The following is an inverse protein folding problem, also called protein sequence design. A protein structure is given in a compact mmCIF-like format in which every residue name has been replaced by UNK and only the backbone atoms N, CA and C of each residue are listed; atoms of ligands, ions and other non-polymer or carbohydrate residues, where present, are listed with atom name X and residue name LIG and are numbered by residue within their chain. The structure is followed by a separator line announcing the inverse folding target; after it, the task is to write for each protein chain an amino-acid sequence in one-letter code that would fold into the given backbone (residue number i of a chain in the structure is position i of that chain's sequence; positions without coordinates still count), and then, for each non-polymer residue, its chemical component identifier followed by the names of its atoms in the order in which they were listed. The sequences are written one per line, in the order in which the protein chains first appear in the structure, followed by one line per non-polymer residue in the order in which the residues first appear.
data_IF_868197193215
#
_entry.id   IF_868197193215
#
_cell.length_a   1.000
_cell.length_b   1.000
_cell.length_c   1.000
_cell.angle_alpha   90.00
_cell.angle_beta   90.00
_cell.angle_gamma   90.00
#
_symmetry.space_group_name_H-M   'P 1'
#
loop_
_entity.id
_entity.type
_entity.pdbx_description
1 polymer ?
#
# COMPACT_ATOMS: atom_id res chain seq x y z
N UNK A 1 32.26 -60.38 43.22
CA UNK A 1 31.76 -59.53 41.67
C UNK A 1 31.57 -58.09 42.55
N UNK A 2 32.40 -57.60 41.94
CA UNK A 2 32.50 -55.68 41.60
C UNK A 2 32.32 -55.84 39.94
N UNK A 3 30.67 -55.10 40.01
CA UNK A 3 30.24 -54.53 38.71
C UNK A 3 31.12 -53.24 38.60
N UNK A 4 31.47 -52.58 37.75
CA UNK A 4 32.47 -51.77 36.95
C UNK A 4 31.28 -50.87 36.10
N UNK A 5 30.73 -49.88 36.57
CA UNK A 5 29.81 -49.20 35.92
C UNK A 5 30.59 -48.26 35.23
N UNK A 6 30.77 -48.28 34.19
CA UNK A 6 31.49 -46.84 32.78
C UNK A 6 30.97 -45.65 32.91
N UNK A 7 30.86 -45.02 33.64
CA UNK A 7 29.87 -43.31 33.17
C UNK A 7 30.37 -42.98 32.58
N UNK A 8 30.00 -43.08 30.90
CA UNK A 8 29.77 -43.03 29.63
C UNK A 8 29.75 -41.21 29.48
N UNK A 9 30.84 -40.02 30.02
CA UNK A 9 30.81 -38.63 29.68
C UNK A 9 30.43 -38.18 28.64
N UNK A 10 29.54 -37.32 28.12
CA UNK A 10 29.37 -37.12 27.04
C UNK A 10 29.93 -35.78 27.16
N UNK A 11 30.74 -35.68 26.09
CA UNK A 11 31.39 -34.74 25.60
C UNK A 11 30.52 -33.58 25.41
N UNK A 12 30.04 -32.61 25.98
CA UNK A 12 29.48 -31.19 25.90
C UNK A 12 30.17 -30.73 24.77
N UNK A 13 29.85 -30.54 23.66
CA UNK A 13 30.48 -29.88 23.10
C UNK A 13 30.41 -28.06 22.86
N UNK A 14 30.42 -27.17 23.28
CA UNK A 14 30.43 -26.14 23.49
C UNK A 14 30.43 -25.72 21.65
N UNK A 15 29.56 -24.48 21.77
CA UNK A 15 29.94 -23.50 20.54
C UNK A 15 31.45 -23.15 20.30
N UNK A 16 32.08 -23.04 18.86
CA UNK A 16 32.88 -22.08 19.13
C UNK A 16 32.57 -20.48 18.83
N UNK A 17 33.52 -19.42 19.30
CA UNK A 17 33.32 -18.56 18.99
C UNK A 17 33.27 -17.60 17.53
N UNK A 18 34.29 -18.71 16.78
CA UNK A 18 34.00 -18.76 15.08
C UNK A 18 33.16 -19.36 14.75
N UNK A 19 32.39 -20.16 15.28
CA UNK A 19 30.70 -20.37 14.81
C UNK A 19 29.65 -19.18 14.78
N UNK A 20 29.83 -18.65 16.13
CA UNK A 20 28.71 -18.05 16.30
C UNK A 20 28.75 -16.46 15.36
N UNK A 21 30.11 -16.22 14.85
CA UNK A 21 30.92 -14.97 13.70
C UNK A 21 30.52 -15.46 12.54
N UNK A 22 30.39 -16.47 12.17
CA UNK A 22 29.86 -16.64 10.68
C UNK A 22 28.44 -16.80 10.49
N UNK A 23 27.89 -17.34 11.52
CA UNK A 23 26.37 -17.18 11.77
C UNK A 23 25.84 -16.13 11.39
N UNK A 24 26.42 -14.85 12.34
CA UNK A 24 25.77 -13.25 12.66
C UNK A 24 26.22 -12.55 10.98
N UNK A 25 27.60 -13.19 10.49
CA UNK A 25 28.21 -12.82 8.86
C UNK A 25 26.93 -13.30 8.05
N UNK A 26 26.33 -14.38 8.09
CA UNK A 26 25.60 -14.87 6.83
C UNK A 26 24.25 -14.36 7.22
N UNK A 27 23.84 -14.13 8.96
CA UNK A 27 22.50 -13.31 8.93
C UNK A 27 22.89 -11.80 7.87
N UNK A 28 23.61 -11.14 8.53
CA UNK A 28 24.01 -9.56 7.96
C UNK A 28 23.90 -9.88 6.51
N UNK A 29 24.30 -10.87 5.71
CA UNK A 29 24.32 -10.87 4.76
C UNK A 29 22.89 -10.96 4.04
N UNK A 30 22.02 -12.12 4.75
CA UNK A 30 21.00 -12.17 4.14
C UNK A 30 20.30 -10.82 4.17
N UNK A 31 20.07 -10.12 5.20
CA UNK A 31 19.27 -9.16 6.00
C UNK A 31 19.60 -7.95 5.21
N UNK A 32 20.58 -7.91 4.46
CA UNK A 32 21.28 -6.88 3.69
C UNK A 32 20.27 -7.18 2.29
N UNK A 33 20.27 -8.47 1.86
CA UNK A 33 19.34 -8.75 0.41
C UNK A 33 17.71 -8.42 0.45
N UNK A 34 17.18 -8.78 1.77
CA UNK A 34 15.91 -8.61 2.25
C UNK A 34 15.36 -6.92 2.27
N UNK A 35 16.15 -6.38 2.62
CA UNK A 35 15.61 -5.18 2.83
C UNK A 35 15.88 -4.20 1.67
N UNK A 36 16.63 -4.45 0.34
CA UNK A 36 16.62 -4.11 -0.81
C UNK A 36 15.59 -4.45 -1.96
N UNK A 37 14.52 -5.59 -1.60
CA UNK A 37 13.78 -5.85 -2.17
C UNK A 37 12.02 -5.38 -1.91
N UNK A 38 12.28 -5.09 -0.59
CA UNK A 38 10.54 -4.57 -0.39
C UNK A 38 10.58 -3.64 -0.08
N UNK A 39 11.48 -1.95 -1.02
CA UNK A 39 10.99 -1.02 -1.23
C UNK A 39 10.17 -0.73 -2.69
N UNK A 40 10.94 -1.63 -3.22
CA UNK A 40 9.55 -1.87 -5.37
C UNK A 40 8.41 -2.50 -4.52
N UNK A 41 7.94 -3.66 -3.89
CA UNK A 41 6.93 -4.42 -3.90
C UNK A 41 6.02 -3.67 -3.14
N UNK A 42 6.47 -2.48 -1.85
CA UNK A 42 5.61 -1.35 -1.28
C UNK A 42 4.88 -0.87 -2.46
N UNK A 43 6.24 -0.16 -2.91
CA UNK A 43 5.33 0.65 -4.14
C UNK A 43 4.39 0.45 -5.19
N UNK A 44 4.64 -0.93 -5.84
CA UNK A 44 3.72 -1.54 -6.32
C UNK A 44 2.61 -1.37 -5.40
N UNK A 45 2.76 -1.92 -4.34
CA UNK A 45 1.47 -2.46 -3.58
C UNK A 45 0.17 -1.41 -3.33
N UNK A 46 1.16 0.04 -2.90
CA UNK A 46 0.33 1.20 -3.06
C UNK A 46 0.04 1.53 -4.14
N UNK A 47 0.22 1.61 -5.27
CA UNK A 47 -0.41 2.15 -6.65
C UNK A 47 -1.12 1.18 -6.83
N UNK A 48 -1.62 0.13 -6.81
CA UNK A 48 -2.43 -0.56 -7.47
C UNK A 48 -3.46 -0.48 -5.81
N UNK A 49 -3.21 -0.38 -4.92
CA UNK A 49 -4.59 0.24 -3.72
C UNK A 49 -4.99 1.49 -4.69
N UNK A 50 -4.21 2.39 -5.14
CA UNK A 50 -4.48 3.73 -5.68
C UNK A 50 -5.55 3.95 -5.99
N UNK A 51 -5.04 3.06 -7.63
CA UNK A 51 -6.08 2.23 -8.49
C UNK A 51 -7.19 2.02 -8.14
N UNK A 52 -7.43 1.18 -7.25
CA UNK A 52 -8.52 0.55 -7.09
C UNK A 52 -9.16 1.41 -6.10
N UNK A 53 -8.91 2.32 -5.36
CA UNK A 53 -9.28 3.60 -4.96
C UNK A 53 -10.42 4.72 -6.03
N UNK A 54 -9.13 4.87 -7.12
CA UNK A 54 -9.52 5.40 -8.04
C UNK A 54 -10.72 4.96 -9.02
N UNK A 55 -10.83 3.82 -9.68
CA UNK A 55 -12.06 2.88 -9.79
C UNK A 55 -13.22 3.36 -8.68
N UNK A 56 -13.04 3.06 -7.23
CA UNK A 56 -14.38 3.25 -6.61
C UNK A 56 -14.84 4.67 -6.57
N UNK A 57 -13.92 5.48 -6.90
CA UNK A 57 -14.36 6.95 -6.54
C UNK A 57 -14.94 7.00 -7.94
N UNK A 58 -14.31 7.06 -9.25
CA UNK A 58 -14.93 7.08 -10.29
C UNK A 58 -16.71 6.48 -10.25
N UNK A 59 -16.68 5.34 -10.08
CA UNK A 59 -17.90 5.00 -9.72
C UNK A 59 -18.59 5.19 -8.92
N UNK A 60 -18.37 5.49 -7.97
CA UNK A 60 -19.46 6.52 -6.46
C UNK A 60 -19.82 8.10 -7.85
N UNK A 61 -18.46 8.47 -7.86
CA UNK A 61 -18.89 9.87 -8.81
C UNK A 61 -19.97 9.85 -10.30
N UNK A 62 -19.83 8.73 -10.82
CA UNK A 62 -20.89 8.66 -11.49
C UNK A 62 -22.26 8.08 -11.46
N UNK A 63 -22.13 7.55 -10.29
CA UNK A 63 -23.56 7.71 -9.68
C UNK A 63 -23.78 9.06 -8.53
N UNK A 64 -22.81 9.61 -8.37
CA UNK A 64 -23.57 10.90 -8.17
C UNK A 64 -24.10 12.00 -8.92
N UNK A 65 -23.29 11.53 -10.41
CA UNK A 65 -24.22 12.56 -11.42
C UNK A 65 -25.33 12.03 -12.01
N UNK A 66 -25.67 10.91 -11.75
CA UNK A 66 -27.06 10.27 -12.18
C UNK A 66 -28.05 11.18 -11.14
N UNK A 67 -27.36 11.22 -9.94
CA UNK A 67 -28.22 11.65 -8.61
C UNK A 67 -29.03 12.77 -8.89
N UNK A 68 -27.64 13.79 -8.44
CA UNK A 68 -27.96 15.43 -8.57
C UNK A 68 -27.67 15.69 -10.08
N UNK A 69 -26.86 15.56 -10.81
CA UNK A 69 -27.12 15.75 -12.60
C UNK A 69 -25.93 16.66 -12.72
N UNK A 70 -24.88 16.37 -11.65
CA UNK A 70 -23.86 16.91 -11.76
C UNK A 70 -22.77 16.07 -11.28
N UNK A 71 -21.25 16.28 -11.65
CA UNK A 71 -20.43 15.51 -10.60
C UNK A 71 -19.92 16.24 -9.71
N UNK A 72 -19.38 15.26 -8.40
CA UNK A 72 -18.94 15.61 -7.36
C UNK A 72 -17.66 16.67 -7.38
N UNK A 73 -17.53 17.80 -6.83
CA UNK A 73 -16.29 18.77 -6.43
C UNK A 73 -15.30 18.15 -6.07
N UNK A 74 -15.74 17.30 -4.92
CA UNK A 74 -14.73 16.41 -3.89
C UNK A 74 -14.89 15.16 -3.76
N UNK A 75 -14.09 14.48 -3.13
CA UNK A 75 -14.38 13.13 -2.79
C UNK A 75 -14.96 13.03 -1.16
N UNK A 76 -14.84 14.08 -0.64
CA UNK A 76 -16.14 14.45 0.58
C UNK A 76 -17.24 14.24 0.18
N UNK A 77 -18.13 14.72 -1.29
CA UNK A 77 -18.88 14.92 -1.56
C UNK A 77 -19.56 13.61 -1.77
N UNK A 78 -19.08 12.23 -2.26
CA UNK A 78 -19.19 11.04 -2.16
C UNK A 78 -19.29 10.00 -0.76
N UNK A 79 -18.92 10.74 0.12
CA UNK A 79 -19.16 9.94 1.45
C UNK A 79 -20.57 11.05 2.50
N UNK A 80 -20.70 12.14 2.05
CA UNK A 80 -21.32 13.09 2.65
C UNK A 80 -22.88 12.47 2.05
N UNK A 81 -24.17 12.05 3.19
CA UNK A 81 -25.40 12.29 2.83
C UNK A 81 -26.30 13.23 2.92
N UNK A 82 -25.80 13.61 1.64
CA UNK A 82 -26.60 14.92 1.70
C UNK A 82 -28.70 14.21 1.11
N UNK A 83 -28.87 15.17 1.35
CA UNK A 83 -30.53 14.83 2.01
C UNK A 83 -31.13 13.67 1.93
N UNK A 84 -30.27 12.64 3.30
CA UNK A 84 -31.18 11.58 3.91
C UNK A 84 -30.64 10.47 2.85
N UNK A 85 -30.04 10.50 2.20
CA UNK A 85 -29.50 9.31 1.06
C UNK A 85 -28.53 8.48 1.42
N UNK A 86 -27.93 7.55 1.27
CA UNK A 86 -27.00 6.79 1.58
C UNK A 86 -25.78 7.27 1.14
N UNK A 87 -24.69 7.38 1.99
CA UNK A 87 -23.40 7.79 1.14
C UNK A 87 -22.77 6.50 -0.28
N UNK A 88 -22.21 7.64 -1.36
CA UNK A 88 -22.16 6.59 -2.34
C UNK A 88 -20.61 6.17 -2.45
N UNK A 89 -19.87 6.56 -1.25
CA UNK A 89 -18.73 6.29 -1.35
C UNK A 89 -18.46 5.44 0.30
N UNK A 90 -18.25 4.26 1.10
CA UNK A 90 -17.91 4.02 2.08
C UNK A 90 -17.29 4.95 3.08
N UNK A 91 -17.81 6.09 4.21
CA UNK A 91 -17.28 7.00 4.74
C UNK A 91 -15.72 6.76 5.67
N UNK A 92 -15.55 5.22 6.04
CA UNK A 92 -14.17 5.33 6.44
C UNK A 92 -13.23 4.62 5.57
N UNK A 93 -13.62 4.94 4.39
CA UNK A 93 -12.34 4.92 3.48
C UNK A 93 -11.59 6.16 3.30
N UNK A 94 -10.27 5.71 2.94
CA UNK A 94 -9.34 6.96 2.80
C UNK A 94 -9.79 8.07 1.55
N UNK A 95 -9.72 9.46 1.94
CA UNK A 95 -9.57 10.48 0.45
C UNK A 95 -8.49 10.40 -0.01
N UNK A 96 -7.55 9.88 0.74
CA UNK A 96 -5.68 9.43 0.19
C UNK A 96 -5.48 8.67 -0.53
N UNK A 97 -4.41 8.51 -1.25
CA UNK A 97 -3.57 7.79 -2.20
C UNK A 97 -2.99 6.93 -1.45
N UNK A 98 -2.11 6.18 -1.57
CA UNK A 98 -1.61 4.70 -1.48
C UNK A 98 -0.08 5.96 -0.33
N UNK A 99 0.51 6.81 -0.71
CA UNK A 99 1.41 7.68 -0.05
C UNK A 99 1.16 9.27 0.85
N UNK A 100 -0.56 9.17 0.96
CA UNK A 100 -1.17 10.03 1.66
C UNK A 100 -1.34 11.13 1.13
N UNK A 101 -1.76 11.74 0.24
CA UNK A 101 -2.19 12.46 -1.04
C UNK A 101 -3.27 12.61 -1.50
N UNK A 102 -4.01 13.98 -1.29
CA UNK A 102 -5.71 14.27 -1.57
C UNK A 102 -5.56 13.43 -2.98
N UNK A 103 -6.85 13.07 -3.48
CA UNK A 103 -7.27 13.00 -4.84
C UNK A 103 -7.76 14.12 -4.90
N UNK A 104 -7.45 14.29 -6.70
CA UNK A 104 -8.04 15.43 -7.28
C UNK A 104 -9.31 15.02 -8.22
N UNK A 105 -10.16 15.54 -8.26
CA UNK A 105 -11.44 15.49 -9.04
C UNK A 105 -11.20 16.81 -9.93
N UNK A 106 -10.87 16.51 -11.28
CA UNK A 106 -11.66 17.91 -12.61
C UNK A 106 -12.33 17.05 -13.63
N UNK A 107 -12.91 17.86 -14.59
CA UNK A 107 -13.79 17.77 -15.19
C UNK A 107 -12.58 18.16 -16.52
N UNK A 108 -12.12 17.46 -17.63
CA UNK A 108 -11.52 17.56 -18.74
C UNK A 108 -12.88 17.78 -19.85
N UNK A 109 -11.57 17.59 -21.56
CA UNK A 109 -12.34 17.59 -22.52
C UNK A 109 -13.17 16.43 -22.64
N UNK A 110 -14.27 16.79 -23.16
CA UNK A 110 -15.63 15.86 -23.40
C UNK A 110 -16.74 16.05 -22.32
N UNK A 111 -16.03 16.84 -20.68
CA UNK A 111 -17.21 16.34 -20.19
C UNK A 111 -16.89 15.50 -18.80
N UNK A 112 -16.00 14.52 -19.11
CA UNK A 112 -15.70 13.74 -18.67
C UNK A 112 -14.82 13.88 -16.99
N UNK A 113 -14.96 13.14 -16.16
CA UNK A 113 -14.49 13.53 -14.73
C UNK A 113 -12.83 12.40 -14.77
N UNK A 114 -12.08 12.95 -14.52
CA UNK A 114 -11.05 12.77 -14.20
C UNK A 114 -10.15 12.74 -13.05
N UNK A 115 -10.35 11.34 -12.16
CA UNK A 115 -9.91 11.19 -11.05
C UNK A 115 -7.95 11.13 -10.50
N UNK A 116 -7.59 11.86 -10.38
CA UNK A 116 -6.21 11.88 -10.02
C UNK A 116 -5.30 11.68 -8.77
N UNK A 117 -4.65 10.89 -8.79
CA UNK A 117 -3.33 10.27 -7.28
C UNK A 117 -1.90 11.61 -7.90
N UNK A 118 -1.09 12.04 -7.40
CA UNK A 118 0.07 12.90 -7.65
C UNK A 118 1.83 11.58 -7.28
N UNK A 119 1.06 10.58 -7.44
CA UNK A 119 1.69 9.05 -7.22
C UNK A 119 3.00 9.47 -5.97
N UNK A 120 4.11 8.58 -6.02
CA UNK A 120 5.23 8.77 -4.84
C UNK A 120 5.51 9.93 -4.62
N UNK A 121 5.94 11.07 -5.54
CA UNK A 121 6.48 12.15 -5.75
C UNK A 121 5.68 13.34 -4.75
N UNK A 122 4.34 13.19 -5.16
CA UNK A 122 3.47 14.08 -3.81
C UNK A 122 3.46 15.16 -5.00
N UNK A 123 3.74 15.37 -6.49
CA UNK A 123 3.79 16.41 -6.93
C UNK A 123 2.82 15.78 -8.07
N UNK A 124 1.56 17.23 -8.64
CA UNK A 124 0.54 17.15 -9.89
C UNK A 124 1.53 17.18 -11.22
N UNK A 125 1.18 16.49 -12.38
CA UNK A 125 1.43 16.71 -13.56
C UNK A 125 2.92 16.25 -13.89
N UNK A 126 2.85 14.79 -13.32
CA UNK A 126 4.52 14.33 -12.94
C UNK A 126 4.56 12.81 -13.94
N UNK A 127 5.39 12.25 -13.85
CA UNK A 127 5.27 10.78 -14.92
C UNK A 127 4.97 9.70 -13.86
N UNK A 128 4.87 9.89 -12.65
CA UNK A 128 4.31 9.13 -11.21
C UNK A 128 2.65 8.99 -10.94
N UNK A 129 1.92 10.18 -11.59
CA UNK A 129 0.75 10.66 -11.26
C UNK A 129 -0.25 9.25 -12.09
N UNK A 130 -1.55 8.68 -11.28
CA UNK A 130 -1.87 8.09 -11.40
C UNK A 130 -3.09 8.61 -11.29
N UNK A 131 -3.74 8.42 -12.49
CA UNK A 131 -5.50 8.68 -12.93
C UNK A 131 -6.25 7.10 -13.69
N UNK A 132 -7.69 7.56 -13.60
CA UNK A 132 -8.41 7.02 -14.10
C UNK A 132 -8.58 6.94 -15.40
N UNK A 133 -8.01 7.62 -16.71
CA UNK A 133 -8.14 7.31 -17.90
C UNK A 133 -6.51 6.91 -18.38
N UNK A 134 -5.80 6.43 -17.47
CA UNK A 134 -4.40 5.79 -17.95
C UNK A 134 -3.20 6.78 -17.87
N UNK A 135 -2.21 6.50 -18.48
CA UNK A 135 -1.51 7.38 -19.24
C UNK A 135 -1.28 6.93 -20.68
#
# INVERSE_FOLDING_TARGET
MKTTEKTLSAARGGFTLVELLLVIAILGVLAAGVVMNFGGVAGDARANATRDSIRSIETAAAAYEVRVGRYPNSVEDLKSSADGMRPLLDPKKPTQDGWGNEFQLRIVDGGFLEVRSAGADGVMNTDDDITNRGK
#
